data_IF_798180310380
#
_entry.id   IF_798180310380
#
_cell.length_a   1.000
_cell.length_b   1.000
_cell.length_c   1.000
_cell.angle_alpha   90.00
_cell.angle_beta   90.00
_cell.angle_gamma   90.00
#
_symmetry.space_group_name_H-M   'P 1'
#
loop_
_entity.id
_entity.type
_entity.pdbx_description
1 polymer ?
#
# COMPACT_ATOMS: atom_id res chain seq x y z
N UNK A 1 6.65 -27.45 24.79
CA UNK A 1 7.58 -26.87 25.27
C UNK A 1 7.80 -25.52 25.79
N UNK A 2 7.05 -24.71 25.47
CA UNK A 2 5.83 -23.27 26.03
C UNK A 2 6.63 -23.30 27.69
N UNK A 3 5.51 -24.31 27.84
CA UNK A 3 5.78 -24.36 29.80
C UNK A 3 6.74 -24.67 29.95
N UNK A 4 7.87 -25.47 29.38
CA UNK A 4 9.51 -25.92 30.14
C UNK A 4 10.05 -23.98 30.08
N UNK A 5 10.00 -23.51 29.15
CA UNK A 5 10.70 -22.19 29.43
C UNK A 5 10.04 -21.53 30.41
N UNK A 6 8.73 -21.13 31.00
CA UNK A 6 8.22 -20.91 32.25
C UNK A 6 8.58 -21.30 33.06
N UNK A 7 8.63 -22.46 33.61
CA UNK A 7 9.45 -23.03 34.46
C UNK A 7 11.05 -22.36 35.11
N UNK A 8 12.22 -22.60 33.54
CA UNK A 8 13.87 -22.46 33.84
C UNK A 8 13.20 -21.33 33.75
N UNK A 9 12.96 -20.05 33.50
CA UNK A 9 13.04 -18.75 33.34
C UNK A 9 14.33 -18.30 32.61
N UNK A 10 15.07 -18.47 31.67
CA UNK A 10 16.08 -18.41 31.08
C UNK A 10 16.01 -16.84 30.69
N UNK A 11 17.26 -16.22 30.71
CA UNK A 11 17.60 -14.80 30.40
C UNK A 11 16.82 -14.35 29.24
N UNK A 12 17.85 -15.32 28.05
CA UNK A 12 17.53 -15.16 26.57
C UNK A 12 17.28 -16.54 26.11
N UNK A 13 15.95 -16.90 25.15
CA UNK A 13 15.94 -17.58 24.11
C UNK A 13 16.01 -17.41 22.53
N UNK A 14 16.48 -18.17 21.87
CA UNK A 14 16.33 -17.72 20.43
C UNK A 14 15.59 -19.01 19.75
N UNK A 15 14.76 -18.57 19.27
CA UNK A 15 13.97 -19.31 18.78
C UNK A 15 14.33 -18.81 16.84
N UNK A 16 15.05 -20.59 16.25
CA UNK A 16 15.54 -20.43 14.72
C UNK A 16 14.62 -20.22 13.76
N UNK A 17 13.31 -20.74 13.98
CA UNK A 17 12.37 -20.48 12.54
C UNK A 17 10.69 -19.82 13.74
N UNK A 18 10.67 -18.73 13.15
CA UNK A 18 9.26 -18.52 13.73
C UNK A 18 8.47 -18.30 12.33
N UNK A 19 7.11 -18.90 12.32
CA UNK A 19 6.43 -19.47 10.57
C UNK A 19 5.18 -19.61 11.00
N UNK A 20 4.89 -20.42 12.12
CA UNK A 20 2.87 -20.37 12.64
C UNK A 20 2.72 -19.31 13.60
N UNK A 21 1.04 -19.30 13.35
CA UNK A 21 0.31 -18.25 14.50
C UNK A 21 0.96 -18.70 15.61
N UNK A 22 0.62 -19.95 15.92
CA UNK A 22 0.95 -20.63 17.61
C UNK A 22 2.75 -20.63 17.81
N UNK A 23 3.25 -20.27 16.68
CA UNK A 23 5.05 -19.59 17.30
C UNK A 23 4.89 -18.52 17.65
N UNK A 24 3.96 -17.23 16.99
CA UNK A 24 4.37 -15.76 17.55
C UNK A 24 3.33 -15.53 18.65
N UNK A 25 2.56 -16.47 19.03
CA UNK A 25 1.74 -16.08 20.26
C UNK A 25 2.23 -16.92 21.45
N UNK A 26 3.28 -18.01 20.89
CA UNK A 26 4.21 -18.43 22.42
C UNK A 26 5.46 -17.40 22.84
N UNK A 27 5.93 -16.81 21.02
CA UNK A 27 6.81 -15.73 21.31
C UNK A 27 5.97 -14.74 22.09
N UNK A 28 5.07 -13.68 22.08
CA UNK A 28 4.24 -12.42 22.63
C UNK A 28 4.29 -13.22 23.98
N UNK A 29 3.74 -14.05 24.58
CA UNK A 29 3.53 -15.16 25.78
C UNK A 29 5.10 -14.98 26.50
N UNK A 30 5.98 -15.69 26.48
CA UNK A 30 7.43 -15.49 26.73
C UNK A 30 7.93 -13.95 26.71
N UNK A 31 7.65 -13.30 26.14
CA UNK A 31 8.28 -11.77 26.06
C UNK A 31 7.54 -11.21 27.06
N UNK A 32 6.26 -11.16 27.06
CA UNK A 32 5.28 -10.88 28.28
C UNK A 32 6.10 -11.53 30.25
N UNK A 33 6.35 -12.50 29.93
CA UNK A 33 6.63 -13.36 31.00
C UNK A 33 8.01 -12.47 31.66
N UNK A 34 8.66 -12.06 30.85
CA UNK A 34 10.25 -11.23 30.87
C UNK A 34 11.02 -11.89 30.37
N UNK A 35 11.38 -12.87 29.77
CA UNK A 35 12.28 -13.36 28.89
C UNK A 35 12.68 -12.83 27.64
N UNK A 36 14.25 -12.35 27.80
CA UNK A 36 14.64 -12.00 26.05
C UNK A 36 14.51 -12.93 25.06
N UNK A 37 14.44 -12.36 23.71
CA UNK A 37 13.74 -13.26 22.91
C UNK A 37 14.65 -12.65 21.56
N UNK A 38 14.93 -13.51 20.65
CA UNK A 38 15.83 -13.64 19.68
C UNK A 38 14.94 -14.38 18.53
N UNK A 39 13.64 -14.00 17.66
CA UNK A 39 13.30 -15.21 16.70
C UNK A 39 14.25 -14.63 15.15
N UNK A 40 13.95 -15.89 14.65
CA UNK A 40 14.22 -15.66 13.07
C UNK A 40 12.66 -15.78 12.21
N UNK A 41 12.73 -14.76 11.33
CA UNK A 41 11.24 -14.87 10.34
C UNK A 41 12.04 -14.68 9.28
N UNK A 42 11.17 -15.81 8.11
CA UNK A 42 11.17 -15.63 6.60
C UNK A 42 10.45 -14.66 5.61
N UNK A 43 10.61 -13.06 5.85
CA UNK A 43 9.92 -12.26 5.07
C UNK A 43 11.07 -11.50 4.00
N UNK A 44 10.14 -10.53 3.32
CA UNK A 44 10.81 -9.81 1.52
C UNK A 44 11.45 -8.82 2.82
N UNK A 45 10.56 -8.17 3.57
CA UNK A 45 11.22 -7.08 3.75
C UNK A 45 10.43 -7.19 5.26
N UNK A 46 10.96 -6.22 6.02
CA UNK A 46 10.94 -6.36 8.06
C UNK A 46 9.68 -5.94 8.16
N UNK A 47 9.03 -4.81 6.66
CA UNK A 47 7.71 -4.48 7.40
C UNK A 47 6.67 -5.63 7.44
N UNK A 48 7.04 -6.63 6.26
CA UNK A 48 6.32 -7.77 6.06
C UNK A 48 5.91 -9.06 7.23
N UNK A 49 7.33 -8.88 7.93
CA UNK A 49 7.92 -9.42 9.28
C UNK A 49 6.99 -9.11 10.76
N UNK A 50 6.89 -8.07 10.67
CA UNK A 50 6.22 -7.07 11.50
C UNK A 50 4.79 -7.17 11.13
N UNK A 51 3.95 -7.04 10.29
CA UNK A 51 2.79 -7.34 10.03
C UNK A 51 2.07 -8.88 10.25
N UNK A 52 3.26 -9.85 10.15
CA UNK A 52 2.78 -11.19 10.48
C UNK A 52 2.68 -11.45 11.67
N UNK A 53 3.14 -10.19 13.07
CA UNK A 53 3.01 -10.54 14.03
C UNK A 53 1.94 -9.96 14.37
N UNK A 54 1.49 -8.70 14.06
CA UNK A 54 0.61 -7.90 14.48
C UNK A 54 -0.84 -8.44 14.38
N UNK A 55 -0.92 -8.93 13.15
CA UNK A 55 -2.37 -9.44 13.18
C UNK A 55 -2.52 -11.19 14.03
N UNK A 56 -1.84 -10.96 15.16
CA UNK A 56 -2.13 -12.46 16.04
C UNK A 56 -1.92 -11.33 17.39
N UNK A 57 -1.22 -10.32 17.57
CA UNK A 57 -1.06 -9.19 18.70
C UNK A 57 -1.81 -8.54 18.68
N UNK A 58 -2.17 -7.72 20.30
CA UNK A 58 -2.69 -6.37 20.33
C UNK A 58 -2.18 -5.10 19.76
N UNK A 59 -2.27 -4.03 19.17
CA UNK A 59 -1.49 -3.47 18.70
C UNK A 59 -0.87 -3.10 19.63
N UNK A 60 -1.12 -2.59 20.76
CA UNK A 60 -1.21 -1.89 21.82
C UNK A 60 0.22 -2.47 22.58
N UNK A 61 0.43 -4.25 22.43
CA UNK A 61 1.30 -5.04 23.04
C UNK A 61 2.86 -5.49 22.20
N UNK A 62 2.04 -4.93 20.68
CA UNK A 62 3.20 -5.13 20.05
C UNK A 62 4.52 -4.71 19.87
N UNK A 63 4.11 -3.39 20.48
CA UNK A 63 5.84 -2.58 21.00
C UNK A 63 6.53 -2.92 22.33
N UNK A 64 5.85 -4.19 23.22
CA UNK A 64 5.94 -4.36 24.63
C UNK A 64 7.25 -6.04 23.91
N UNK A 65 6.03 -6.46 22.91
CA UNK A 65 6.56 -8.11 22.44
C UNK A 65 7.96 -7.85 21.55
N UNK A 66 7.72 -6.79 20.39
CA UNK A 66 8.97 -6.49 19.62
C UNK A 66 9.43 -5.47 19.45
N UNK A 67 10.92 -4.76 19.50
CA UNK A 67 11.25 -3.96 19.57
C UNK A 67 12.26 -3.34 18.74
N UNK A 68 13.18 -4.33 18.29
CA UNK A 68 14.11 -4.25 17.23
C UNK A 68 13.89 -5.45 16.05
N UNK A 69 14.03 -5.05 14.65
CA UNK A 69 13.88 -5.93 13.80
C UNK A 69 14.96 -5.84 12.87
N UNK A 70 15.59 -6.98 12.46
CA UNK A 70 16.88 -7.09 11.42
C UNK A 70 16.28 -6.99 10.30
N UNK A 71 16.70 -6.91 9.53
CA UNK A 71 16.72 -6.86 7.49
C UNK A 71 17.45 -7.83 7.41
N UNK A 72 17.87 -8.58 6.92
CA UNK A 72 19.17 -9.84 6.84
C UNK A 72 19.11 -10.24 5.14
N UNK A 73 19.83 -9.25 4.44
CA UNK A 73 19.96 -9.70 2.80
C UNK A 73 21.21 -10.38 2.17
N UNK A 74 21.18 -11.37 1.61
CA UNK A 74 22.85 -11.91 0.76
C UNK A 74 23.81 -11.80 2.59
N UNK A 75 23.47 -12.31 3.57
CA UNK A 75 24.59 -12.20 4.54
C UNK A 75 24.59 -11.05 5.38
N UNK A 76 23.83 -9.82 4.79
CA UNK A 76 24.31 -8.07 5.24
C UNK A 76 23.00 -7.88 5.91
N UNK A 77 23.73 -7.07 7.11
CA UNK A 77 22.14 -6.78 7.57
C UNK A 77 22.13 -5.15 6.53
N UNK A 78 20.69 -5.11 6.37
CA UNK A 78 20.43 -4.29 5.16
C UNK A 78 19.52 -2.80 6.10
N UNK A 79 19.17 -3.28 6.63
CA UNK A 79 17.73 -2.23 7.56
C UNK A 79 18.18 -2.88 8.81
N UNK A 80 17.94 -1.83 9.91
CA UNK A 80 17.68 -1.86 11.06
C UNK A 80 16.40 -1.23 11.45
N UNK A 81 15.37 -1.62 11.80
CA UNK A 81 14.03 -1.35 12.34
C UNK A 81 13.69 -1.03 14.19
N UNK A 82 13.17 -0.33 14.72
CA UNK A 82 12.67 -0.08 15.86
C UNK A 82 11.58 0.19 15.65
N UNK A 83 10.71 -0.02 16.86
CA UNK A 83 8.72 0.08 17.09
C UNK A 83 9.35 0.79 18.44
N UNK A 84 8.27 2.19 18.23
CA UNK A 84 8.32 2.95 19.01
C UNK A 84 6.71 3.10 19.21
N UNK A 85 6.07 3.13 20.27
CA UNK A 85 4.38 3.09 20.97
C UNK A 85 4.56 4.78 21.13
N UNK A 86 3.56 5.41 20.54
CA UNK A 86 3.37 7.12 20.92
C UNK A 86 1.87 7.21 20.58
N UNK A 87 1.16 7.68 21.61
CA UNK A 87 0.02 8.62 21.49
C UNK A 87 0.07 9.82 20.68
N UNK A 88 -0.54 9.59 19.69
CA UNK A 88 -0.85 10.83 18.99
C UNK A 88 -1.92 10.61 17.85
N UNK A 89 -2.66 12.02 17.31
CA UNK A 89 -3.60 11.81 16.08
C UNK A 89 -2.59 11.09 14.68
N UNK A 90 -2.44 10.21 14.26
CA UNK A 90 -2.27 9.58 12.88
C UNK A 90 -1.97 10.63 11.82
N UNK A 91 -1.00 10.25 11.24
CA UNK A 91 -0.68 11.15 10.06
C UNK A 91 -2.07 10.62 8.97
N UNK A 92 -2.80 11.61 8.35
CA UNK A 92 -3.46 12.12 7.06
C UNK A 92 -4.95 12.16 7.56
N UNK A 93 -5.19 11.57 9.42
CA UNK A 93 -6.52 11.98 9.76
C UNK A 93 -6.73 13.82 10.24
N UNK A 94 -8.58 14.32 10.03
CA UNK A 94 -8.75 15.12 10.92
C UNK A 94 -9.58 14.87 12.04
N UNK A 95 -8.69 15.49 12.91
CA UNK A 95 -9.95 14.99 14.41
C UNK A 95 -9.71 14.59 15.81
N UNK A 96 -9.55 14.89 16.98
CA UNK A 96 -9.80 15.03 18.40
C UNK A 96 -9.49 13.73 18.93
N UNK A 97 -9.59 12.53 18.89
CA UNK A 97 -9.40 11.32 19.71
C UNK A 97 -7.90 11.06 19.38
N UNK A 98 -6.92 11.14 20.27
CA UNK A 98 -5.42 10.51 20.33
C UNK A 98 -5.60 8.79 20.86
N UNK A 99 -4.78 8.22 19.52
CA UNK A 99 -5.02 6.89 19.83
C UNK A 99 -3.36 6.51 19.73
N UNK A 100 -3.39 5.21 20.26
CA UNK A 100 -2.45 4.74 20.26
C UNK A 100 -2.05 4.18 19.11
N UNK A 101 -0.72 4.94 18.35
CA UNK A 101 0.30 4.39 17.21
C UNK A 101 1.42 4.20 17.26
N UNK A 102 1.87 3.12 16.39
CA UNK A 102 3.38 2.38 16.83
C UNK A 102 4.12 3.08 15.60
N UNK A 103 5.33 3.83 15.82
CA UNK A 103 6.15 4.33 14.50
C UNK A 103 7.17 2.85 14.58
N UNK A 104 7.46 2.87 13.09
CA UNK A 104 8.74 2.63 12.80
C UNK A 104 9.56 3.22 12.39
N UNK A 105 10.85 3.30 13.28
CA UNK A 105 12.11 4.33 13.30
C UNK A 105 13.01 3.66 12.63
N UNK A 106 13.94 4.28 11.61
CA UNK A 106 15.17 3.44 11.35
C UNK A 106 16.48 3.71 11.98
N UNK A 107 17.02 2.90 11.92
CA UNK A 107 18.45 3.03 12.80
C UNK A 107 19.50 3.06 11.84
N UNK A 108 20.48 3.90 11.70
CA UNK A 108 20.79 4.65 12.90
C UNK A 108 20.10 6.14 12.24
N UNK A 109 19.36 6.47 11.39
CA UNK A 109 19.22 7.80 10.74
C UNK A 109 17.87 8.13 11.82
N UNK A 110 17.33 7.50 12.46
CA UNK A 110 16.38 8.06 13.21
C UNK A 110 15.14 8.72 12.91
N UNK A 111 14.97 8.22 11.51
CA UNK A 111 13.81 8.55 10.66
C UNK A 111 12.65 7.78 10.60
N UNK A 112 11.57 8.14 11.39
CA UNK A 112 10.19 7.31 11.13
C UNK A 112 10.08 7.42 9.47
N UNK A 113 9.67 6.28 9.44
CA UNK A 113 9.34 5.37 8.35
C UNK A 113 8.09 4.83 8.03
N UNK A 114 6.76 4.49 8.91
CA UNK A 114 6.01 4.12 8.47
C UNK A 114 5.04 4.37 10.22
N UNK A 115 4.02 4.68 10.06
CA UNK A 115 2.82 4.46 11.32
C UNK A 115 1.99 3.56 11.11
N UNK A 116 1.89 3.10 11.86
CA UNK A 116 0.80 1.75 12.04
C UNK A 116 -0.21 1.92 13.35
N UNK A 117 -1.69 1.97 12.85
CA UNK A 117 -2.69 2.57 13.84
C UNK A 117 -3.70 1.28 13.68
N UNK A 118 -4.73 1.35 14.29
CA UNK A 118 -5.61 0.49 14.87
C UNK A 118 -7.48 1.34 13.84
N UNK A 119 -8.22 0.85 12.64
CA UNK A 119 -8.93 1.29 12.78
C UNK A 119 -10.36 0.10 12.32
N UNK A 120 -10.54 0.66 13.29
CA UNK A 120 -12.08 0.06 13.74
C UNK A 120 -11.63 -1.72 14.30
N UNK A 121 -11.40 -2.87 13.51
CA UNK A 121 -10.88 -4.27 13.41
C UNK A 121 -9.75 -4.52 12.65
N UNK A 122 -9.33 -3.32 11.67
CA UNK A 122 -8.24 -3.79 11.18
C UNK A 122 -7.18 -2.86 11.76
N UNK A 123 -6.10 -3.17 11.03
CA UNK A 123 -4.55 -2.22 11.05
C UNK A 123 -3.81 -1.99 9.92
N UNK A 124 -4.17 -0.74 9.57
CA UNK A 124 -3.76 0.08 8.77
C UNK A 124 -1.86 0.21 8.83
N UNK A 125 -1.04 0.50 7.77
CA UNK A 125 -0.06 0.82 7.91
C UNK A 125 0.45 1.98 7.07
N UNK A 126 0.76 2.86 7.43
CA UNK A 126 0.79 4.36 6.65
C UNK A 126 2.30 4.72 6.87
N UNK A 127 2.98 5.26 5.64
CA UNK A 127 4.24 5.39 5.28
C UNK A 127 4.45 7.17 6.11
N UNK A 128 5.15 7.44 6.78
CA UNK A 128 5.50 8.65 7.35
C UNK A 128 6.53 9.13 6.55
N UNK A 129 7.12 9.03 5.76
CA UNK A 129 8.43 10.10 4.61
C UNK A 129 7.19 10.28 3.71
N UNK A 130 7.23 11.82 3.86
CA UNK A 130 6.65 12.99 3.28
C UNK A 130 7.23 13.61 2.11
N UNK A 131 8.25 12.25 1.38
CA UNK A 131 8.23 12.75 -0.53
C UNK A 131 6.67 12.11 -0.90
N UNK A 132 5.94 12.17 -0.05
CA UNK A 132 4.33 12.11 -1.07
C UNK A 132 3.82 13.32 0.11
N UNK A 133 4.24 14.21 0.56
CA UNK A 133 3.11 16.21 1.22
C UNK A 133 2.30 16.00 -0.50
N UNK A 134 1.98 15.39 -1.34
CA UNK A 134 1.46 15.82 -2.59
C UNK A 134 0.18 14.40 -2.58
N UNK A 135 0.27 13.73 -1.83
CA UNK A 135 -0.58 12.49 -2.43
C UNK A 135 -1.09 11.76 -0.93
N UNK A 136 -2.05 12.14 -0.63
CA UNK A 136 -2.83 11.04 0.50
C UNK A 136 -3.09 9.84 -0.49
N UNK A 137 -3.36 8.41 0.13
CA UNK A 137 -4.00 7.21 -0.26
C UNK A 137 -5.18 7.72 -0.69
N UNK A 138 -6.02 9.02 -0.45
CA UNK A 138 -7.16 9.45 -1.01
C UNK A 138 -7.11 10.28 -1.72
N UNK A 139 -5.99 11.17 -2.06
CA UNK A 139 -5.32 12.02 -3.21
C UNK A 139 -5.26 10.82 -4.19
N UNK A 140 -4.61 9.88 -4.41
CA UNK A 140 -3.98 9.00 -5.16
C UNK A 140 -5.47 8.33 -6.15
N UNK A 141 -6.36 7.78 -4.84
CA UNK A 141 -7.83 6.91 -5.27
C UNK A 141 -8.33 8.34 -6.53
N UNK A 142 -8.87 9.64 -5.57
CA UNK A 142 -9.26 11.05 -6.53
C UNK A 142 -7.88 10.90 -7.21
N UNK A 143 -7.34 11.04 -7.64
CA UNK A 143 -6.40 11.35 -9.13
C UNK A 143 -6.67 10.47 -9.79
N UNK A 144 -6.76 9.38 -10.02
CA UNK A 144 -7.12 8.20 -10.66
C UNK A 144 -8.57 8.41 -10.84
N UNK A 145 -9.69 8.56 -10.30
CA UNK A 145 -10.70 8.43 -10.29
C UNK A 145 -11.36 9.84 -11.27
N UNK A 146 -10.81 11.01 -11.45
CA UNK A 146 -10.75 12.39 -12.12
C UNK A 146 -10.15 11.53 -13.08
N UNK A 147 -9.15 11.49 -12.98
CA UNK A 147 -7.59 10.78 -14.64
C UNK A 147 -9.06 10.20 -15.37
N UNK A 148 -9.71 9.28 -14.99
CA UNK A 148 -10.94 8.25 -15.44
C UNK A 148 -11.74 9.30 -15.99
N UNK A 149 -12.27 9.98 -15.10
CA UNK A 149 -13.71 10.92 -15.82
C UNK A 149 -13.64 11.75 -16.93
N UNK A 150 -12.45 12.79 -16.22
CA UNK A 150 -11.71 13.20 -17.47
C UNK A 150 -12.01 12.99 -18.78
N UNK A 151 -11.27 11.53 -18.82
CA UNK A 151 -10.98 10.70 -20.03
C UNK A 151 -12.33 10.22 -20.92
N UNK A 152 -13.11 9.90 -19.65
CA UNK A 152 -14.39 9.33 -20.47
C UNK A 152 -15.41 10.38 -20.86
N UNK A 153 -15.45 11.70 -20.18
CA UNK A 153 -16.09 12.78 -20.58
C UNK A 153 -15.33 13.37 -22.06
N UNK A 154 -14.03 14.10 -21.99
CA UNK A 154 -13.34 15.18 -22.90
C UNK A 154 -12.55 14.05 -23.83
N UNK A 155 -12.15 13.05 -23.45
CA UNK A 155 -10.70 12.21 -24.39
C UNK A 155 -9.53 12.59 -24.12
N UNK A 156 -9.04 13.01 -23.07
CA UNK A 156 -7.92 13.95 -23.26
C UNK A 156 -6.92 13.04 -21.65
N UNK A 157 -6.05 12.98 -22.22
CA UNK A 157 -4.49 12.63 -20.89
C UNK A 157 -4.63 14.04 -20.22
N UNK A 158 -4.41 13.45 -18.99
CA UNK A 158 -4.79 15.24 -17.76
C UNK A 158 -3.89 14.80 -17.01
N UNK A 159 -3.45 15.53 -16.22
CA UNK A 159 -2.70 15.36 -15.47
C UNK A 159 -2.99 16.22 -14.27
N UNK A 160 -3.20 15.41 -12.68
CA UNK A 160 -3.66 16.32 -11.76
C UNK A 160 -2.57 16.53 -10.41
N UNK A 161 -2.53 17.87 -9.74
CA UNK A 161 -1.74 18.06 -8.79
C UNK A 161 -2.76 18.77 -7.73
N UNK A 162 -2.65 17.82 -6.61
CA UNK A 162 -3.45 18.70 -5.37
C UNK A 162 -2.31 19.27 -5.01
N UNK A 163 -2.80 20.76 -4.97
CA UNK A 163 -1.95 22.03 -3.84
C UNK A 163 -2.86 21.71 -2.52
N UNK A 164 -3.83 21.42 -2.00
CA UNK A 164 -3.88 21.24 -0.99
C UNK A 164 -4.99 20.06 -0.40
N UNK A 165 -5.36 19.93 0.57
CA UNK A 165 -6.72 19.05 0.67
C UNK A 165 -7.56 19.60 0.43
N UNK A 166 -7.72 20.82 0.38
CA UNK A 166 -9.41 21.24 -0.66
C UNK A 166 -8.97 21.87 -1.68
N UNK A 167 -7.82 21.90 -2.41
CA UNK A 167 -7.52 22.23 -3.93
C UNK A 167 -6.53 21.21 -4.79
N UNK A 168 -7.01 21.52 -5.69
CA UNK A 168 -6.23 20.53 -7.34
C UNK A 168 -5.87 21.52 -8.14
N UNK A 169 -5.10 21.56 -8.76
CA UNK A 169 -4.79 21.57 -10.19
C UNK A 169 -4.82 20.88 -11.40
N UNK A 170 -5.98 21.12 -12.42
CA UNK A 170 -5.41 19.84 -14.10
C UNK A 170 -4.75 20.60 -14.59
N UNK A 171 -3.76 19.89 -14.99
CA UNK A 171 -2.80 20.69 -16.56
C UNK A 171 -3.69 19.56 -17.29
N UNK A 172 -4.02 20.99 -18.51
CA UNK A 172 -4.83 20.17 -20.04
C UNK A 172 -4.09 20.65 -20.90
N UNK A 173 -3.77 20.02 -21.89
CA UNK A 173 -3.66 21.36 -23.70
C UNK A 173 -4.75 22.31 -23.60
N UNK A 174 -3.44 23.57 -23.82
CA UNK A 174 -4.24 24.67 -24.23
C UNK A 174 -5.77 25.04 -25.12
N UNK A 175 -5.48 23.91 -25.84
CA UNK A 175 -6.67 23.79 -26.67
C UNK A 175 -8.21 23.66 -26.63
N UNK A 176 -8.07 22.45 -24.98
CA UNK A 176 -9.24 21.76 -24.09
C UNK A 176 -9.25 22.65 -22.54
N UNK A 177 -8.93 23.43 -22.35
CA UNK A 177 -9.21 24.07 -21.12
C UNK A 177 -10.76 24.30 -21.68
N UNK A 178 -11.28 25.09 -22.79
CA UNK A 178 -12.53 25.70 -22.72
C UNK A 178 -13.56 24.51 -22.00
N UNK A 179 -13.15 23.17 -23.24
CA UNK A 179 -13.97 22.28 -22.56
C UNK A 179 -14.35 21.55 -21.84
N UNK A 180 -13.12 21.66 -20.67
CA UNK A 180 -13.01 20.77 -19.58
C UNK A 180 -13.98 22.16 -18.26
N UNK A 181 -13.82 23.20 -18.63
CA UNK A 181 -14.43 24.33 -17.97
C UNK A 181 -16.27 24.21 -17.83
N UNK A 182 -16.55 24.18 -19.45
CA UNK A 182 -17.49 24.18 -19.66
C UNK A 182 -18.23 25.81 -20.20
N UNK A 183 -19.25 25.89 -20.48
CA UNK A 183 -19.46 27.21 -20.42
C UNK A 183 -19.85 27.50 -19.65
N UNK A 184 -19.71 28.66 -18.87
CA UNK A 184 -19.96 29.41 -18.11
C UNK A 184 -19.67 28.74 -16.30
N UNK A 185 -18.44 27.43 -16.66
CA UNK A 185 -17.90 27.01 -15.60
C UNK A 185 -19.13 25.58 -15.40
N UNK A 186 -19.48 25.27 -15.87
CA UNK A 186 -21.05 24.57 -15.48
C UNK A 186 -20.40 22.99 -15.40
N UNK A 187 -19.24 22.57 -16.23
CA UNK A 187 -18.96 21.43 -16.36
C UNK A 187 -17.58 21.23 -14.39
N UNK A 188 -16.86 22.02 -14.86
CA UNK A 188 -15.99 22.51 -13.46
C UNK A 188 -16.58 21.58 -12.31
N UNK A 189 -17.49 22.99 -12.32
CA UNK A 189 -18.27 22.97 -11.13
C UNK A 189 -19.23 21.71 -10.59
N UNK A 190 -19.77 20.67 -11.49
CA UNK A 190 -19.88 19.56 -11.41
C UNK A 190 -18.98 18.49 -11.25
N UNK A 191 -17.43 18.78 -11.40
CA UNK A 191 -16.41 17.77 -10.64
C UNK A 191 -16.18 18.32 -9.79
N UNK A 192 -16.61 19.61 -9.23
CA UNK A 192 -16.25 20.03 -7.78
C UNK A 192 -17.23 19.34 -6.78
N UNK A 193 -18.19 19.43 -7.15
CA UNK A 193 -19.44 18.85 -6.78
C UNK A 193 -19.23 17.50 -6.01
N UNK A 194 -19.23 16.56 -7.43
CA UNK A 194 -18.85 15.38 -7.22
C UNK A 194 -17.96 14.75 -6.29
N UNK A 195 -17.06 15.34 -5.93
CA UNK A 195 -15.56 15.66 -4.99
C UNK A 195 -15.38 16.02 -3.45
N UNK A 196 -16.86 16.55 -3.39
CA UNK A 196 -17.25 16.48 -2.17
C UNK A 196 -16.90 18.37 -1.74
N UNK A 197 -16.38 19.16 -2.85
CA UNK A 197 -16.24 20.46 -2.59
C UNK A 197 -15.02 20.89 -2.79
N UNK A 198 -13.72 20.50 -3.03
CA UNK A 198 -12.57 20.56 -3.78
C UNK A 198 -12.62 21.53 -4.54
N UNK A 199 -11.78 22.66 -4.37
CA UNK A 199 -11.54 23.58 -5.00
C UNK A 199 -10.79 23.83 -6.40
N UNK A 200 -11.16 22.78 -8.03
CA UNK A 200 -10.90 22.63 -9.21
C UNK A 200 -9.87 24.06 -9.99
N UNK A 201 -8.54 23.92 -10.66
CA UNK A 201 -8.16 25.09 -11.05
C UNK A 201 -7.58 24.58 -12.48
N UNK A 202 -7.85 25.52 -13.33
CA UNK A 202 -7.55 24.51 -14.67
C UNK A 202 -6.22 25.36 -15.24
N UNK A 203 -4.79 24.55 -15.79
CA UNK A 203 -4.33 25.46 -15.78
C UNK A 203 -3.61 24.63 -17.45
N UNK A 204 -2.91 25.21 -18.12
CA UNK A 204 -2.18 24.93 -19.55
C UNK A 204 -0.87 23.81 -19.02
N UNK A 205 -0.86 22.52 -19.98
CA UNK A 205 0.39 21.77 -19.85
C UNK A 205 1.80 22.61 -20.04
N UNK A 206 1.53 23.86 -20.24
CA UNK A 206 2.82 24.37 -20.28
C UNK A 206 3.45 25.32 -18.76
N UNK A 207 2.35 25.28 -18.22
CA UNK A 207 2.73 25.85 -16.73
C UNK A 207 2.81 24.78 -15.57
N UNK A 208 3.33 23.93 -16.33
CA UNK A 208 3.46 22.13 -15.53
C UNK A 208 4.94 22.54 -14.73
N UNK A 209 4.86 22.44 -13.13
CA UNK A 209 6.15 22.61 -12.71
C UNK A 209 6.98 21.32 -12.96
N UNK A 210 8.66 21.56 -13.65
CA UNK A 210 9.42 20.85 -13.84
C UNK A 210 9.70 19.98 -12.56
N UNK A 211 9.64 18.47 -13.48
CA UNK A 211 10.03 17.55 -12.09
C UNK A 211 8.73 16.32 -11.76
N UNK A 212 7.75 16.71 -12.52
CA UNK A 212 5.91 16.09 -13.05
C UNK A 212 6.32 14.81 -14.21
N UNK A 213 5.89 13.73 -14.36
CA UNK A 213 5.80 12.78 -15.39
C UNK A 213 5.30 13.76 -16.42
N UNK A 214 6.29 14.19 -18.01
CA UNK A 214 5.36 14.62 -19.24
C UNK A 214 4.19 13.08 -19.65
N UNK A 215 2.56 13.43 -20.02
CA UNK A 215 1.69 12.32 -20.62
C UNK A 215 2.49 12.11 -21.78
N UNK A 216 3.19 13.28 -22.70
CA UNK A 216 3.42 12.57 -23.68
C UNK A 216 4.65 11.03 -23.79
N UNK A 217 4.80 10.74 -22.67
CA UNK A 217 5.89 9.35 -22.84
C UNK A 217 5.55 8.27 -23.27
N UNK A 218 5.47 7.70 -24.47
CA UNK A 218 4.34 6.83 -25.07
C UNK A 218 4.69 5.11 -24.75
N UNK A 219 6.12 5.16 -23.21
CA UNK A 219 6.17 4.09 -22.46
C UNK A 219 5.52 3.83 -21.60
N UNK A 220 4.20 4.30 -21.20
CA UNK A 220 3.25 3.32 -20.32
C UNK A 220 2.39 2.68 -20.83
N UNK A 221 2.98 1.35 -21.18
CA UNK A 221 2.04 0.14 -21.20
C UNK A 221 1.83 -0.86 -20.10
N UNK A 222 1.14 -0.08 -19.09
CA UNK A 222 0.27 -1.16 -17.88
C UNK A 222 1.33 -1.89 -17.85
N UNK A 223 2.19 -2.76 -17.29
CA UNK A 223 2.43 -4.26 -16.56
C UNK A 223 1.06 -4.71 -16.20
N UNK A 224 0.26 -4.28 -15.46
CA UNK A 224 -0.11 -5.01 -14.82
C UNK A 224 -1.47 -5.59 -15.95
N UNK A 225 -1.38 -4.20 -17.24
CA UNK A 225 -2.35 -4.83 -18.57
C UNK A 225 -2.09 -5.99 -19.17
N UNK A 226 -0.27 -6.30 -18.99
CA UNK A 226 0.27 -7.54 -19.99
C UNK A 226 -0.25 -8.99 -18.65
N UNK A 227 -0.43 -8.37 -17.43
CA UNK A 227 -0.03 -9.66 -16.56
C UNK A 227 -1.80 -10.73 -16.29
N UNK A 228 -2.83 -9.56 -16.89
CA UNK A 228 -4.16 -9.83 -17.30
C UNK A 228 -4.66 -10.53 -18.49
N UNK A 229 -3.53 -9.64 -19.43
CA UNK A 229 -3.59 -10.55 -20.58
C UNK A 229 -2.90 -11.50 -20.78
N UNK A 230 -1.74 -11.89 -20.48
CA UNK A 230 -1.17 -12.80 -20.15
C UNK A 230 -1.90 -14.32 -19.57
N UNK A 231 -2.77 -14.14 -18.40
CA UNK A 231 -3.19 -15.10 -17.52
C UNK A 231 -4.33 -15.51 -18.65
N UNK A 232 -5.19 -14.47 -19.50
CA UNK A 232 -6.74 -14.92 -20.05
C UNK A 232 -5.87 -15.74 -21.23
N UNK A 233 -4.49 -15.63 -21.93
CA UNK A 233 -3.84 -16.72 -22.52
C UNK A 233 -3.72 -18.14 -22.58
N UNK A 234 -3.22 -18.30 -21.24
CA UNK A 234 -3.28 -19.52 -20.63
C UNK A 234 -4.27 -20.87 -20.09
N UNK A 235 -5.57 -19.53 -20.21
CA UNK A 235 -6.81 -19.94 -19.53
C UNK A 235 -7.52 -20.82 -21.03
N UNK A 236 -7.32 -20.30 -22.13
CA UNK A 236 -7.46 -20.49 -23.40
C UNK A 236 -6.76 -21.57 -24.16
N UNK A 237 -5.69 -22.03 -23.46
CA UNK A 237 -4.79 -23.07 -24.02
C UNK A 237 -4.91 -24.48 -23.42
N UNK A 238 -5.51 -24.51 -22.40
CA UNK A 238 -5.66 -25.39 -21.57
C UNK A 238 -6.90 -26.79 -21.95
N UNK A 239 -7.86 -25.65 -22.57
CA UNK A 239 -9.05 -26.38 -23.34
C UNK A 239 -8.51 -27.41 -25.10
N UNK A 240 -7.74 -27.81 -24.72
CA UNK A 240 -7.17 -28.89 -26.02
C UNK A 240 -8.38 -29.37 -26.77
N UNK A 241 -8.06 -29.89 -27.90
CA UNK A 241 -9.02 -30.03 -29.22
C UNK A 241 -8.83 -31.43 -28.76
N UNK A 242 -9.78 -32.46 -28.42
CA UNK A 242 -10.07 -33.54 -28.72
C UNK A 242 -10.37 -33.98 -29.84
N UNK A 243 -9.72 -34.56 -30.89
CA UNK A 243 -10.36 -34.55 -32.24
C UNK A 243 -11.03 -35.46 -32.63
N UNK A 244 -12.08 -34.96 -32.73
CA UNK A 244 -13.40 -35.58 -33.28
C UNK A 244 -12.84 -36.79 -34.48
N UNK A 245 -12.42 -38.06 -33.85
CA UNK A 245 -12.50 -38.97 -34.74
C UNK A 245 -13.53 -39.45 -35.14
N UNK A 246 -12.99 -39.66 -36.71
CA UNK A 246 -14.57 -40.00 -37.62
C UNK A 246 -14.37 -41.60 -37.53
N UNK A 247 -15.69 -41.63 -37.03
CA UNK A 247 -16.54 -43.02 -37.72
C UNK A 247 -17.37 -43.37 -38.15
N UNK A 248 -16.70 -43.74 -40.02
CA UNK A 248 -17.77 -43.68 -40.84
C UNK A 248 -17.96 -45.01 -41.62
N UNK A 249 -19.26 -45.65 -40.97
CA UNK A 249 -19.86 -46.40 -41.67
C UNK A 249 -19.00 -47.83 -42.32
N UNK A 250 -19.35 -48.68 -41.86
CA UNK A 250 -18.99 -50.42 -42.50
C UNK A 250 -20.55 -50.42 -42.34
N UNK A 251 -21.00 -50.73 -43.70
CA UNK A 251 -22.67 -51.03 -44.22
C UNK A 251 -22.67 -52.24 -45.31
N UNK A 252 -23.01 -53.21 -45.14
CA UNK A 252 -23.10 -54.01 -46.06
C UNK A 252 -23.57 -53.43 -47.72
N UNK A 253 -22.49 -54.23 -48.99
CA UNK A 253 -23.11 -55.38 -49.42
C UNK A 253 -21.97 -56.26 -50.45
#
# INVERSE_FOLDING_TARGET
>A
TAEIIFLVRPDFVIFDEVRRARDFEIFADVRLAGVGLLGVTHANSALEAIQRLIGKVELGLVSQVLDTILHVEAGKIQQVLELRMTVKAPTGMQEELARPVIEVVEFPSGKITHEMFAFGSEIAVVPVDGTNRGNSPMKSLAKTALIQKIREWVGVESQIQFSSDSSANIYVPSNMISTLVGRGGDNIRQLQDDLGGIALSVKSLEEMPEGMENPRNPYWYDQQDKRSKSGRAWEHQSRGSKGRGKRGRKGRR
#
